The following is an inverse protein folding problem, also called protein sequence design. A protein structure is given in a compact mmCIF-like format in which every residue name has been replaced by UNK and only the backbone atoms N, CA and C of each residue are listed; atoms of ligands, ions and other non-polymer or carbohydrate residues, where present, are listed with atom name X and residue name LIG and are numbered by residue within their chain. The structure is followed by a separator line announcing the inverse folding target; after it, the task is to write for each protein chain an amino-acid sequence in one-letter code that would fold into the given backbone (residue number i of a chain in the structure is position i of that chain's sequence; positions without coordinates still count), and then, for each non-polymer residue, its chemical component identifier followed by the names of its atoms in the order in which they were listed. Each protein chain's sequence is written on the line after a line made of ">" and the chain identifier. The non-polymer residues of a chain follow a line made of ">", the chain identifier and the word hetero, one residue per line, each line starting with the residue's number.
data_IF_344565205189
#
_entry.id   IF_344565205189
#
_cell.length_a   1.000
_cell.length_b   1.000
_cell.length_c   1.000
_cell.angle_alpha   90.00
_cell.angle_beta   90.00
_cell.angle_gamma   90.00
#
_symmetry.space_group_name_H-M   'P 1'
#
loop_
_entity.id
_entity.type
_entity.pdbx_description
1 polymer ?
#
# COMPACT_ATOMS: atom_id res chain seq x y z
N UNK A 1 -16.07 -0.48 1.02
CA UNK A 1 -14.90 -0.39 -0.45
C UNK A 1 -14.36 -1.84 -0.46
N UNK A 2 -14.08 -2.36 -1.79
CA UNK A 2 -12.96 -3.51 -1.83
C UNK A 2 -11.71 -2.60 -2.33
N UNK A 3 -10.86 -4.48 -2.27
CA UNK A 3 -10.09 -4.09 -2.88
C UNK A 3 -10.04 -5.01 -3.47
N UNK A 4 -9.01 -5.16 -4.88
CA UNK A 4 -8.81 -5.80 -5.82
C UNK A 4 -7.56 -5.90 -6.22
N UNK A 5 -6.91 -7.30 -6.01
CA UNK A 5 -5.13 -7.78 -6.05
C UNK A 5 -5.46 -8.79 -7.05
N UNK A 6 -4.57 -8.17 -8.58
CA UNK A 6 -4.89 -8.99 -9.52
C UNK A 6 -2.52 -9.33 -9.90
N UNK A 7 -2.49 -10.32 -9.87
CA UNK A 7 -1.10 -11.01 -10.33
C UNK A 7 -1.44 -11.61 -11.82
N UNK A 8 -0.55 -11.07 -12.77
CA UNK A 8 -0.77 -11.30 -13.92
C UNK A 8 1.08 -12.23 -14.05
N UNK A 9 1.06 -13.40 -15.11
CA UNK A 9 2.28 -14.38 -15.79
C UNK A 9 2.19 -13.94 -17.50
N UNK A 10 3.04 -12.96 -17.71
CA UNK A 10 3.37 -13.19 -19.11
C UNK A 10 4.79 -13.18 -19.06
N UNK A 11 4.81 -14.21 -20.21
CA UNK A 11 6.36 -14.97 -21.09
C UNK A 11 7.31 -15.04 -19.70
N UNK A 12 6.71 -15.46 -18.81
CA UNK A 12 7.76 -16.21 -17.54
C UNK A 12 8.01 -15.02 -16.41
N UNK A 13 7.26 -13.80 -16.74
CA UNK A 13 7.74 -12.62 -15.46
C UNK A 13 6.14 -12.51 -14.85
N UNK A 14 6.37 -12.65 -13.41
CA UNK A 14 5.06 -12.10 -12.31
C UNK A 14 4.53 -10.55 -12.79
N UNK A 15 3.78 -9.82 -13.40
CA UNK A 15 3.85 -8.63 -12.58
C UNK A 15 2.08 -8.63 -11.11
N UNK A 16 2.32 -7.91 -9.98
CA UNK A 16 1.03 -8.03 -9.21
C UNK A 16 0.75 -6.44 -8.50
N UNK A 17 -0.37 -6.10 -8.83
CA UNK A 17 -0.77 -4.76 -8.47
C UNK A 17 -1.93 -5.30 -7.34
N UNK A 18 -2.67 -4.27 -6.42
CA UNK A 18 -4.04 -4.01 -6.01
C UNK A 18 -4.38 -2.73 -6.20
N UNK A 19 -5.61 -2.21 -5.71
CA UNK A 19 -6.77 -1.02 -5.49
C UNK A 19 -7.95 -1.33 -4.52
N UNK A 20 -7.82 -0.69 -3.81
CA UNK A 20 -9.41 -0.18 -3.05
C UNK A 20 -10.01 0.70 -3.94
N UNK A 21 -11.12 0.04 -4.16
CA UNK A 21 -12.33 0.81 -4.76
C UNK A 21 -13.32 1.45 -3.54
N UNK A 22 -14.05 2.72 -4.33
CA UNK A 22 -15.77 2.90 -3.15
C UNK A 22 -16.33 2.34 -3.88
N UNK A 23 -17.35 1.77 -3.71
CA UNK A 23 -18.50 1.17 -4.23
C UNK A 23 -19.19 1.98 -4.09
N UNK A 24 -20.38 2.66 -4.44
CA UNK A 24 -21.49 3.52 -4.56
C UNK A 24 -21.00 4.87 -3.19
N UNK A 25 -22.03 5.05 -2.56
CA UNK A 25 -21.63 6.56 -1.29
C UNK A 25 -21.17 5.50 -0.34
N UNK A 26 -20.10 6.21 0.63
CA UNK A 26 -19.45 5.86 1.58
C UNK A 26 -19.12 6.83 2.64
N UNK A 27 -19.05 6.65 3.99
CA UNK A 27 -18.83 7.57 5.12
C UNK A 27 -17.62 8.17 5.07
N UNK A 28 -17.87 9.71 4.86
CA UNK A 28 -16.77 10.41 4.82
C UNK A 28 -15.34 9.91 5.60
N UNK A 29 -15.38 8.89 6.62
CA UNK A 29 -14.07 8.19 7.65
C UNK A 29 -13.51 6.91 6.61
N UNK A 30 -14.49 6.38 5.71
CA UNK A 30 -14.34 5.16 4.83
C UNK A 30 -13.60 5.95 3.75
N UNK A 31 -13.89 6.84 3.45
CA UNK A 31 -13.01 7.52 2.52
C UNK A 31 -11.80 8.01 2.79
N UNK A 32 -11.55 8.64 3.82
CA UNK A 32 -10.27 8.90 4.47
C UNK A 32 -8.99 7.54 4.71
N UNK A 33 -9.44 6.71 5.20
CA UNK A 33 -8.99 5.50 5.35
C UNK A 33 -8.49 5.41 3.75
N UNK A 34 -9.64 5.15 2.34
CA UNK A 34 -8.95 4.70 1.16
C UNK A 34 -7.71 5.76 0.78
N UNK A 35 -8.08 6.72 1.41
CA UNK A 35 -7.12 7.95 1.06
C UNK A 35 -5.55 7.90 1.50
N UNK A 36 -5.82 7.58 2.95
CA UNK A 36 -4.45 7.44 3.69
C UNK A 36 -3.86 6.05 3.35
N UNK A 37 -4.61 4.97 3.22
CA UNK A 37 -3.68 3.91 2.45
C UNK A 37 -3.11 4.14 1.10
N UNK A 38 -3.33 4.83 0.28
CA UNK A 38 -3.00 5.41 -1.13
C UNK A 38 -1.64 6.29 -1.06
N UNK A 39 -2.09 7.06 0.17
CA UNK A 39 -0.84 8.25 0.66
C UNK A 39 0.38 7.33 0.84
N UNK A 40 -0.02 6.46 2.17
CA UNK A 40 1.15 5.29 2.67
C UNK A 40 2.38 4.30 1.53
N UNK A 41 0.89 4.37 0.41
CA UNK A 41 1.87 3.33 -0.74
C UNK A 41 2.67 4.45 -1.19
N UNK A 42 2.26 5.55 -1.64
CA UNK A 42 3.46 6.76 -2.20
C UNK A 42 4.52 7.02 -1.17
N UNK A 43 3.95 6.88 -0.22
CA UNK A 43 5.43 7.74 0.75
C UNK A 43 5.90 5.95 0.71
N UNK A 44 5.74 5.03 0.99
CA UNK A 44 6.44 3.50 0.87
C UNK A 44 7.46 3.31 -0.70
N UNK A 45 7.44 4.02 -1.37
CA UNK A 45 7.61 4.07 -2.93
C UNK A 45 8.58 5.04 -3.00
N UNK A 46 8.43 6.38 -2.59
CA UNK A 46 9.14 7.70 -2.05
C UNK A 46 10.51 6.84 -1.62
N UNK A 47 10.63 6.02 -0.48
CA UNK A 47 11.61 6.07 0.34
C UNK A 47 12.16 4.39 -0.07
N UNK A 48 12.03 4.29 -1.31
CA UNK A 48 12.30 3.27 -2.04
C UNK A 48 13.78 3.63 -3.11
N UNK A 49 15.21 3.44 -2.62
CA UNK A 49 16.06 4.32 -4.03
C UNK A 49 17.58 3.67 -3.43
N UNK A 50 18.21 3.67 -4.12
CA UNK A 50 19.84 3.08 -4.27
C UNK A 50 20.39 3.59 -3.06
N UNK A 51 21.04 2.55 -2.42
CA UNK A 51 21.35 2.90 -0.72
C UNK A 51 20.32 2.99 0.70
N UNK A 52 18.84 3.11 0.13
CA UNK A 52 18.41 2.88 1.47
C UNK A 52 18.07 1.43 1.73
N UNK A 53 17.56 1.35 3.17
CA UNK A 53 17.56 -0.27 3.71
C UNK A 53 15.55 -0.38 3.46
N UNK A 54 15.35 -1.83 3.69
CA UNK A 54 14.03 -2.46 3.41
C UNK A 54 13.26 -1.94 4.08
N UNK A 55 13.73 -1.90 5.54
CA UNK A 55 13.02 -0.99 7.23
C UNK A 55 12.58 0.40 6.48
N UNK A 56 13.03 0.96 5.74
CA UNK A 56 12.95 2.52 5.95
C UNK A 56 11.08 2.55 4.84
N UNK A 57 11.27 1.48 4.52
CA UNK A 57 9.50 1.71 3.20
C UNK A 57 8.65 1.67 4.43
N UNK A 58 8.77 0.31 5.16
CA UNK A 58 7.84 0.53 6.39
C UNK A 58 7.78 1.19 7.56
N UNK A 59 9.01 1.90 7.88
CA UNK A 59 8.74 3.54 8.61
C UNK A 59 8.24 4.81 8.46
N UNK A 60 8.39 4.87 7.06
CA UNK A 60 8.12 5.94 6.04
C UNK A 60 5.78 5.42 6.26
N UNK A 61 5.81 4.63 5.99
CA UNK A 61 4.40 3.67 5.76
C UNK A 61 3.99 4.23 7.46
N UNK A 62 4.79 3.54 8.30
CA UNK A 62 4.12 3.54 9.61
C UNK A 62 3.89 5.27 10.03
N UNK A 63 4.98 5.89 9.72
CA UNK A 63 5.22 7.54 10.51
C UNK A 63 3.69 7.58 9.83
N UNK A 64 3.59 7.79 8.39
CA UNK A 64 2.51 8.43 8.11
C UNK A 64 1.23 8.12 8.61
N UNK A 65 0.85 6.96 9.01
CA UNK A 65 -0.63 5.92 8.84
C UNK A 65 -1.14 6.53 10.75
N UNK A 66 0.43 6.28 11.28
CA UNK A 66 -0.13 6.83 12.82
C UNK A 66 -0.34 8.34 12.44
N UNK A 67 0.15 9.40 11.83
CA UNK A 67 -0.37 10.69 11.84
C UNK A 67 -1.93 11.04 10.91
N UNK A 68 -2.51 9.71 10.41
CA UNK A 68 -3.95 9.71 10.33
C UNK A 68 -4.68 8.67 11.48
N UNK A 69 -3.98 8.64 12.35
CA UNK A 69 -4.55 7.95 13.45
C UNK A 69 -4.96 6.21 12.73
N UNK A 70 -4.36 5.36 12.03
CA UNK A 70 -4.25 4.42 11.78
C UNK A 70 -3.35 2.89 11.96
N UNK A 71 -3.52 1.93 12.57
CA UNK A 71 -2.85 1.25 12.56
C UNK A 71 -2.11 0.61 11.03
N UNK A 72 -1.02 -0.19 11.06
CA UNK A 72 -0.11 -1.21 9.96
C UNK A 72 -0.32 -3.05 10.50
N UNK A 73 -0.53 -3.26 9.54
CA UNK A 73 -1.03 -4.78 9.24
C UNK A 73 0.78 -5.40 9.81
N UNK A 74 1.02 -6.09 10.46
CA UNK A 74 2.12 -6.81 10.77
C UNK A 74 2.18 -8.07 10.27
N UNK A 75 1.49 -8.95 10.02
CA UNK A 75 1.55 -10.47 9.39
C UNK A 75 1.98 -10.83 8.08
N UNK A 76 1.08 -9.33 7.45
CA UNK A 76 1.81 -9.66 5.78
C UNK A 76 2.49 -8.35 5.23
N UNK A 77 3.56 -8.85 4.53
CA UNK A 77 4.19 -7.79 3.80
C UNK A 77 4.08 -8.18 2.54
N UNK A 78 5.25 -6.83 1.83
CA UNK A 78 5.08 -6.85 0.41
C UNK A 78 6.38 -8.10 -0.01
N UNK A 79 6.93 -8.14 -1.07
CA UNK A 79 7.66 -8.96 -1.80
C UNK A 79 8.47 -8.87 -2.68
N UNK A 80 9.73 -9.57 -2.71
CA UNK A 80 10.08 -9.59 -4.49
C UNK A 80 9.02 -10.51 -5.38
N UNK A 81 8.80 -9.93 -6.94
CA UNK A 81 8.51 -10.64 -7.85
C UNK A 81 9.42 -10.41 -9.04
N UNK A 82 9.10 -11.02 -10.08
CA UNK A 82 9.23 -11.35 -11.58
C UNK A 82 8.95 -12.81 -11.87
#
# INVERSE_FOLDING_TARGET
>A
IVNIDVTCLLHGYHGDTSRTFIVGKVAPNVRKLVDAAERCLEEGVAAAYPGSHFGDIGGAIQDLADEFGYGVVREFCGHGIG
#
